data_IF_136664505409
#
_entry.id   IF_136664505409
#
_cell.length_a   1.000
_cell.length_b   1.000
_cell.length_c   1.000
_cell.angle_alpha   90.00
_cell.angle_beta   90.00
_cell.angle_gamma   90.00
#
_symmetry.space_group_name_H-M   'P 1'
#
loop_
_entity.id
_entity.type
_entity.pdbx_description
1 polymer ?
#
# COMPACT_ATOMS: atom_id res chain seq x y z
N UNK A 1 12.90 0.76 11.56
CA UNK A 1 14.01 0.95 10.97
C UNK A 1 14.35 -1.04 10.32
N UNK A 2 14.31 -1.18 9.16
CA UNK A 2 13.76 -2.31 8.55
C UNK A 2 15.57 -2.70 7.97
N UNK A 3 16.10 -4.07 7.65
CA UNK A 3 16.56 -4.76 6.61
C UNK A 3 15.95 -5.91 5.88
N UNK A 4 15.83 -5.06 4.43
CA UNK A 4 15.40 -6.06 3.15
C UNK A 4 16.11 -6.48 2.61
N UNK A 5 15.79 -7.85 2.47
CA UNK A 5 16.90 -8.70 1.08
C UNK A 5 16.10 -8.63 -0.34
N UNK A 6 17.00 -7.77 -0.87
CA UNK A 6 16.49 -7.34 -2.64
C UNK A 6 16.05 -8.13 -3.12
N UNK A 7 17.00 -9.69 -3.23
CA UNK A 7 16.47 -11.09 -4.19
C UNK A 7 15.23 -11.15 -4.16
N UNK A 8 14.15 -10.59 -3.05
CA UNK A 8 12.76 -11.07 -3.22
C UNK A 8 11.68 -9.91 -3.92
N UNK A 9 12.41 -8.96 -4.06
CA UNK A 9 11.53 -7.44 -4.29
C UNK A 9 10.97 -7.59 -5.53
N UNK A 10 11.67 -8.58 -6.98
CA UNK A 10 10.04 -8.59 -7.90
C UNK A 10 8.95 -8.91 -7.53
N UNK A 11 9.10 -10.13 -6.73
CA UNK A 11 8.09 -11.41 -6.54
C UNK A 11 6.73 -9.94 -5.43
N UNK A 12 7.12 -9.15 -4.97
CA UNK A 12 6.58 -8.28 -4.16
C UNK A 12 6.40 -7.09 -5.01
N UNK A 13 6.94 -7.05 -6.24
CA UNK A 13 6.34 -5.86 -6.81
C UNK A 13 5.33 -6.69 -8.02
N UNK A 14 5.54 -7.97 -8.30
CA UNK A 14 4.35 -8.68 -9.28
C UNK A 14 3.10 -8.28 -8.69
N UNK A 15 2.99 -8.83 -6.82
CA UNK A 15 2.02 -9.52 -6.02
C UNK A 15 1.35 -8.17 -5.76
N UNK A 16 2.23 -6.94 -5.49
CA UNK A 16 1.69 -5.86 -5.44
C UNK A 16 0.58 -4.93 -6.81
N UNK A 17 1.85 -5.49 -8.19
CA UNK A 17 0.69 -5.17 -9.12
C UNK A 17 -0.47 -5.85 -8.96
N UNK A 18 -0.97 -7.44 -9.18
CA UNK A 18 -1.81 -7.67 -9.12
C UNK A 18 -3.22 -7.20 -7.99
N UNK A 19 -2.79 -7.09 -6.35
CA UNK A 19 -3.23 -6.44 -5.91
C UNK A 19 -3.79 -5.27 -5.69
N UNK A 20 -3.28 -4.21 -6.76
CA UNK A 20 -3.49 -3.08 -6.96
C UNK A 20 -4.60 -3.07 -8.02
N UNK A 21 -4.34 -4.15 -8.72
CA UNK A 21 -5.64 -4.27 -10.05
C UNK A 21 -7.46 -4.94 -9.33
N UNK A 22 -6.58 -5.49 -8.66
CA UNK A 22 -7.46 -6.41 -7.62
C UNK A 22 -8.58 -5.21 -6.89
N UNK A 23 -7.65 -4.79 -5.90
CA UNK A 23 -8.29 -2.94 -5.48
C UNK A 23 -9.02 -2.42 -5.88
N UNK A 24 -8.22 -1.79 -7.44
CA UNK A 24 -9.20 -0.87 -8.19
C UNK A 24 -10.38 -0.93 -9.14
N UNK A 25 -10.78 -2.80 -8.79
CA UNK A 25 -11.62 -3.63 -9.29
C UNK A 25 -13.04 -2.97 -8.47
N UNK A 26 -13.05 -3.39 -7.08
CA UNK A 26 -13.52 -3.41 -6.18
C UNK A 26 -14.07 -2.04 -5.60
N UNK A 27 -13.21 -0.95 -6.23
CA UNK A 27 -13.27 0.82 -5.38
C UNK A 27 -14.79 1.09 -5.65
N UNK A 28 -15.24 1.17 -6.37
CA UNK A 28 -16.66 1.49 -6.43
C UNK A 28 -17.34 1.15 -5.80
N UNK A 29 -17.42 0.03 -5.26
CA UNK A 29 -18.32 -0.63 -4.33
C UNK A 29 -17.47 -0.01 -2.84
N UNK A 30 -16.39 -0.44 -2.02
CA UNK A 30 -16.02 -0.83 -0.93
C UNK A 30 -14.91 0.58 -0.66
N UNK A 31 -15.16 1.81 -1.64
CA UNK A 31 -14.55 3.03 -0.94
C UNK A 31 -14.40 3.36 0.45
N UNK A 32 -15.70 3.22 0.84
CA UNK A 32 -15.45 3.70 2.03
C UNK A 32 -14.73 2.49 3.12
N UNK A 33 -14.76 1.19 3.10
CA UNK A 33 -14.35 0.65 3.87
C UNK A 33 -12.81 0.49 3.71
N UNK A 34 -12.07 0.54 2.61
CA UNK A 34 -11.16 1.09 2.10
C UNK A 34 -10.32 2.41 2.52
N UNK A 35 -11.00 3.37 2.60
CA UNK A 35 -10.84 5.20 3.03
C UNK A 35 -10.70 4.75 4.60
N UNK A 36 -11.75 3.89 5.19
CA UNK A 36 -11.72 3.65 6.91
C UNK A 36 -10.47 2.80 7.03
N UNK A 37 -10.28 2.22 6.46
CA UNK A 37 -8.83 1.03 6.75
C UNK A 37 -7.36 1.80 6.59
N UNK A 38 -7.75 2.44 5.52
CA UNK A 38 -6.24 3.69 4.91
C UNK A 38 -6.16 4.79 6.12
N UNK A 39 -7.07 4.87 6.86
CA UNK A 39 -7.14 6.22 7.92
C UNK A 39 -6.46 5.03 9.57
N UNK A 40 -6.99 4.12 9.53
CA UNK A 40 -6.67 3.46 10.63
C UNK A 40 -5.12 2.62 10.31
N UNK A 41 -4.62 2.75 9.77
CA UNK A 41 -3.23 1.63 9.03
C UNK A 41 -2.30 2.76 9.80
N UNK A 42 -0.91 2.29 10.10
CA UNK A 42 -0.13 2.79 11.02
C UNK A 42 0.40 4.35 9.90
N UNK A 43 1.01 4.90 10.20
CA UNK A 43 1.30 6.01 9.31
C UNK A 43 2.75 6.54 9.96
N UNK A 44 3.37 7.39 9.73
CA UNK A 44 4.84 7.67 10.22
C UNK A 44 4.61 9.80 10.12
N UNK A 45 5.80 10.14 10.14
CA UNK A 45 6.01 11.57 10.28
C UNK A 45 4.99 12.62 9.62
N UNK A 46 4.81 11.76 8.54
CA UNK A 46 3.44 12.49 7.39
C UNK A 46 2.30 11.42 6.94
N UNK A 47 1.09 11.82 7.47
CA UNK A 47 -0.15 10.69 7.20
C UNK A 47 -0.11 9.77 6.38
N UNK A 48 0.91 10.61 5.09
CA UNK A 48 0.64 9.99 3.85
C UNK A 48 1.51 8.65 3.24
N UNK A 49 2.57 8.83 4.65
CA UNK A 49 3.76 7.69 4.30
C UNK A 49 3.20 6.40 5.54
N UNK A 50 2.65 5.38 5.01
CA UNK A 50 1.57 4.51 6.19
C UNK A 50 2.84 3.16 5.53
N UNK A 51 2.38 2.30 6.54
CA UNK A 51 3.12 0.60 6.71
C UNK A 51 1.97 0.00 5.95
N UNK A 52 2.53 -0.37 4.53
CA UNK A 52 1.67 -1.21 3.70
C UNK A 52 1.40 -2.69 4.05
N UNK A 53 1.95 -3.35 4.97
CA UNK A 53 1.97 -4.26 5.75
C UNK A 53 0.57 -4.34 6.37
N UNK A 54 0.31 -3.32 7.19
CA UNK A 54 -0.59 -2.95 8.22
C UNK A 54 -1.83 -2.32 7.45
N UNK A 55 -1.93 -1.80 6.47
CA UNK A 55 -2.55 -1.48 5.29
C UNK A 55 -3.21 -2.55 4.57
N UNK A 56 -2.34 -3.80 4.29
CA UNK A 56 -2.69 -4.87 3.84
C UNK A 56 -3.47 -5.85 4.68
N UNK A 57 -2.74 -6.17 6.19
CA UNK A 57 -3.68 -7.01 7.25
C UNK A 57 -4.96 -6.52 7.44
N UNK A 58 -5.16 -5.16 7.84
CA UNK A 58 -6.18 -4.64 8.04
C UNK A 58 -7.19 -5.06 6.98
N UNK A 59 -6.98 -4.36 5.65
CA UNK A 59 -8.22 -5.50 4.67
C UNK A 59 -8.53 -6.60 4.13
N UNK A 60 -7.38 -7.72 4.83
CA UNK A 60 -7.72 -8.77 5.49
C UNK A 60 -8.54 -9.16 6.74
N UNK A 61 -8.22 -8.75 7.39
CA UNK A 61 -8.99 -8.54 8.81
C UNK A 61 -10.17 -8.02 8.80
N UNK A 62 -10.78 -6.97 7.88
CA UNK A 62 -12.34 -6.73 7.58
C UNK A 62 -12.88 -7.01 6.49
N UNK A 63 -12.37 -8.65 6.27
CA UNK A 63 -12.87 -9.45 5.06
C UNK A 63 -13.88 -8.11 3.75
N UNK A 64 -13.07 -7.22 3.26
CA UNK A 64 -13.28 -6.31 2.45
C UNK A 64 -14.25 -6.73 1.35
N UNK A 65 -13.95 -7.66 0.32
CA UNK A 65 -14.22 -8.40 -0.74
C UNK A 65 -13.39 -10.01 -0.81
N UNK A 66 -14.38 -10.98 -1.23
CA UNK A 66 -13.63 -12.76 -1.00
C UNK A 66 -12.38 -12.35 -2.55
N UNK A 67 -13.27 -11.68 -3.56
CA UNK A 67 -11.94 -11.46 -4.53
C UNK A 67 -10.70 -11.08 -4.51
N UNK A 68 -10.15 -10.40 -3.41
CA UNK A 68 -9.56 -9.46 -3.44
C UNK A 68 -8.70 -10.37 -2.11
N UNK A 69 -9.15 -11.33 -1.43
CA UNK A 69 -7.91 -11.80 -0.55
C UNK A 69 -7.02 -12.91 -0.91
N UNK A 70 -7.37 -13.36 -2.11
CA UNK A 70 -5.77 -14.31 -1.93
C UNK A 70 -4.77 -13.85 -2.97
N UNK A 71 -4.90 -12.21 -3.50
CA UNK A 71 -3.95 -11.20 -3.88
C UNK A 71 -3.01 -10.72 -2.55
N UNK A 72 -3.86 -10.39 -1.76
CA UNK A 72 -3.98 -9.73 -0.30
C UNK A 72 -2.80 -10.40 0.62
N UNK A 73 -3.35 -12.08 0.94
CA UNK A 73 -2.60 -12.60 1.42
C UNK A 73 -1.20 -13.16 0.68
N UNK A 74 -0.95 -13.19 -0.63
CA UNK A 74 -0.11 -13.15 -1.42
C UNK A 74 0.94 -12.39 -0.75
N UNK A 75 0.75 -10.78 -1.16
CA UNK A 75 1.18 -9.78 -0.89
C UNK A 75 1.83 -9.68 0.38
N UNK A 76 1.11 -10.07 1.33
CA UNK A 76 1.90 -10.19 2.33
C UNK A 76 2.88 -10.97 3.38
N UNK A 77 2.65 -12.13 2.23
CA UNK A 77 3.71 -13.41 2.81
C UNK A 77 4.82 -12.94 1.99
N UNK A 78 5.04 -11.85 0.74
CA UNK A 78 5.95 -11.82 0.28
C UNK A 78 6.63 -10.27 1.05
N UNK A 79 5.47 -9.64 1.77
CA UNK A 79 6.80 -8.61 2.12
C UNK A 79 7.42 -9.11 4.05
N UNK A 80 6.83 -10.38 4.10
CA UNK A 80 7.59 -11.29 5.11
C UNK A 80 8.64 -11.44 5.29
N UNK A 81 8.67 -12.49 3.38
CA UNK A 81 9.96 -12.64 2.92
C UNK A 81 11.29 -11.91 2.85
N UNK A 82 11.15 -10.94 2.34
CA UNK A 82 12.18 -9.71 1.87
C UNK A 82 12.35 -8.94 3.67
N UNK A 83 11.59 -9.30 4.68
CA UNK A 83 11.93 -8.41 5.69
C UNK A 83 13.00 -9.20 6.46
N UNK A 84 14.10 -8.92 6.84
CA UNK A 84 15.40 -9.72 7.27
C UNK A 84 15.42 -9.42 8.98
N UNK A 85 14.86 -7.80 9.04
CA UNK A 85 15.03 -7.72 10.16
C UNK A 85 13.87 -6.63 10.57
N UNK A 86 13.46 -6.15 11.68
CA UNK A 86 12.85 -5.07 12.07
C UNK A 86 13.28 -4.25 13.22
N UNK A 87 13.09 -2.94 13.50
CA UNK A 87 13.44 -2.55 14.81
C UNK A 87 12.37 -1.25 14.79
N UNK A 88 11.52 -1.41 16.01
CA UNK A 88 10.45 0.29 16.04
C UNK A 88 10.19 0.43 17.34
N UNK A 89 9.44 1.53 18.11
CA UNK A 89 9.58 1.76 19.21
C UNK A 89 7.97 1.84 19.76
N UNK A 90 8.00 1.87 20.82
CA UNK A 90 6.38 1.78 21.58
C UNK A 90 5.11 2.09 21.01
N UNK A 91 5.58 3.20 20.09
CA UNK A 91 4.71 3.96 19.19
C UNK A 91 4.46 4.03 17.84
N UNK A 92 4.74 2.87 17.69
CA UNK A 92 4.87 2.16 16.74
C UNK A 92 4.38 0.51 16.14
N UNK A 93 3.29 0.52 17.16
CA UNK A 93 3.15 -1.22 16.93
C UNK A 93 3.06 -2.10 16.19
N UNK A 94 2.42 -1.15 14.74
CA UNK A 94 2.22 -1.88 13.59
C UNK A 94 3.07 -1.53 12.40
N UNK A 95 4.21 -0.80 12.67
CA UNK A 95 5.35 -0.93 12.00
C UNK A 95 5.74 -2.16 11.63
N UNK A 96 6.12 -2.37 10.64
CA UNK A 96 6.42 -3.89 9.45
C UNK A 96 7.43 -3.55 8.63
N UNK A 97 8.38 -2.29 8.67
CA UNK A 97 9.46 -2.06 8.07
C UNK A 97 9.68 -1.63 7.24
N UNK A 98 8.33 -1.61 5.65
CA UNK A 98 8.02 -1.52 4.84
C UNK A 98 7.08 -0.01 4.70
N UNK A 99 7.28 1.04 3.99
CA UNK A 99 6.43 2.40 4.22
C UNK A 99 6.08 2.71 2.61
N UNK A 100 4.93 3.11 2.03
CA UNK A 100 4.58 3.42 0.98
C UNK A 100 4.10 4.70 1.08
N UNK A 101 3.26 5.74 -0.62
CA UNK A 101 3.26 6.70 -0.12
C UNK A 101 1.64 6.51 -0.56
N UNK A 102 0.61 6.30 0.21
CA UNK A 102 -0.41 6.66 0.23
C UNK A 102 -1.42 8.23 0.75
N UNK A 103 -2.09 8.76 -0.24
CA UNK A 103 -2.56 9.96 0.31
C UNK A 103 -3.25 9.95 1.31
N UNK A 104 -3.53 10.87 2.18
CA UNK A 104 -4.74 10.83 3.40
C UNK A 104 -5.80 11.62 3.03
N UNK A 105 -5.39 12.64 2.48
CA UNK A 105 -6.76 13.94 1.93
C UNK A 105 -6.43 14.46 0.23
N UNK A 106 -7.20 14.42 0.01
CA UNK A 106 -7.24 15.34 -1.49
C UNK A 106 -5.82 16.61 -1.43
N UNK A 107 -5.58 16.97 -0.60
CA UNK A 107 -4.77 17.71 -0.34
C UNK A 107 -2.85 17.69 -0.14
N UNK A 108 -2.75 16.13 -0.06
CA UNK A 108 -1.82 15.16 -0.25
C UNK A 108 -1.17 14.82 -1.53
N UNK A 109 -2.24 14.90 -2.28
CA UNK A 109 -2.53 14.52 -3.81
C UNK A 109 -1.62 15.92 -4.81
N UNK A 110 -1.38 16.76 -4.24
CA UNK A 110 -0.70 17.35 -4.98
C UNK A 110 1.05 16.97 -4.74
N UNK A 111 1.12 15.78 -4.21
CA UNK A 111 2.43 15.62 -4.11
C UNK A 111 2.58 13.76 -4.96
N UNK A 112 1.50 13.45 -5.81
CA UNK A 112 1.58 12.09 -6.16
C UNK A 112 2.04 12.71 -8.32
N UNK A 113 1.57 13.54 -8.20
CA UNK A 113 2.63 14.16 -9.54
C UNK A 113 3.47 13.35 -9.75
N UNK A 114 4.81 13.31 -8.78
CA UNK A 114 6.00 12.73 -8.38
C UNK A 114 5.89 10.94 -8.78
N UNK A 115 4.73 10.60 -8.62
CA UNK A 115 4.41 8.56 -8.63
C UNK A 115 4.21 8.98 -10.48
N UNK A 116 3.53 9.68 -11.09
CA UNK A 116 2.84 10.02 -12.45
C UNK A 116 4.02 10.05 -13.22
N UNK A 117 4.91 11.21 -12.99
CA UNK A 117 5.52 11.59 -13.78
C UNK A 117 7.17 10.75 -13.83
N UNK A 118 7.40 9.68 -15.29
CA UNK A 118 7.69 8.86 -15.34
C UNK A 118 9.40 8.90 -15.37
N UNK A 119 10.03 10.52 -15.47
CA UNK A 119 11.12 11.14 -15.26
C UNK A 119 11.19 11.11 -14.15
N UNK A 120 10.77 10.97 -13.20
CA UNK A 120 11.15 11.32 -11.66
C UNK A 120 11.88 9.38 -11.31
N UNK A 121 11.81 8.77 -11.95
CA UNK A 121 12.92 7.86 -11.92
C UNK A 121 12.19 6.48 -10.96
N UNK A 122 10.64 6.90 -10.52
CA UNK A 122 10.15 5.58 -9.98
C UNK A 122 10.04 4.23 -10.78
N UNK A 123 10.81 3.46 -10.80
CA UNK A 123 10.60 2.25 -11.40
C UNK A 123 9.00 1.48 -10.77
N UNK A 124 8.70 1.56 -9.47
CA UNK A 124 8.21 1.15 -8.30
C UNK A 124 6.78 1.27 -9.56
N UNK A 125 6.13 2.73 -10.00
CA UNK A 125 5.10 3.35 -10.31
C UNK A 125 5.04 2.98 -11.58
N UNK A 126 6.19 2.16 -12.44
CA UNK A 126 6.11 1.98 -13.91
C UNK A 126 5.50 0.51 -13.78
N UNK A 127 6.29 -0.26 -12.29
CA UNK A 127 6.06 -1.58 -12.21
C UNK A 127 4.77 -2.50 -12.08
N UNK A 128 4.57 -1.05 -11.04
CA UNK A 128 2.84 -1.95 -10.27
C UNK A 128 1.98 -0.84 -10.40
N UNK A 129 0.78 -1.38 -10.89
CA UNK A 129 -0.23 -0.47 -10.75
C UNK A 129 -0.74 0.52 -9.87
N UNK A 130 0.19 0.85 -8.74
CA UNK A 130 -0.03 1.78 -8.05
C UNK A 130 -0.48 3.01 -7.97
N UNK A 131 0.23 3.76 -8.97
CA UNK A 131 -0.52 4.73 -9.67
C UNK A 131 -1.96 4.75 -9.83
N UNK A 132 -2.50 3.95 -10.68
CA UNK A 132 -3.15 4.34 -11.22
C UNK A 132 -4.64 4.03 -10.24
N UNK A 133 -4.21 2.50 -9.06
CA UNK A 133 -5.33 2.73 -7.44
C UNK A 133 -5.22 4.09 -6.95
N UNK A 134 -4.04 4.54 -6.62
CA UNK A 134 -3.92 5.80 -5.81
C UNK A 134 -5.06 6.76 -6.87
N UNK A 135 -5.05 7.24 -8.43
CA UNK A 135 -5.97 7.68 -8.93
C UNK A 135 -7.54 7.11 -8.69
N UNK A 136 -7.88 5.64 -8.96
CA UNK A 136 -9.07 5.16 -8.43
C UNK A 136 -9.47 5.60 -7.06
N UNK A 137 -8.90 6.11 -6.24
CA UNK A 137 -9.18 5.81 -5.15
C UNK A 137 -9.35 7.96 -4.66
N UNK A 138 -8.60 8.32 -5.02
CA UNK A 138 -8.93 10.02 -5.51
C UNK A 138 -9.74 10.34 -6.00
N UNK A 139 -10.04 9.70 -7.10
CA UNK A 139 -11.44 10.13 -7.85
C UNK A 139 -12.46 10.18 -6.94
N UNK A 140 -12.49 9.39 -5.86
CA UNK A 140 -13.72 9.01 -5.01
C UNK A 140 -13.78 9.50 -3.83
N UNK A 141 -12.78 10.47 -3.66
CA UNK A 141 -13.12 11.46 -2.18
C UNK A 141 -13.66 12.07 -2.46
N UNK A 142 -15.40 12.40 -1.94
CA UNK A 142 -16.60 13.43 -2.11
C UNK A 142 -16.21 15.03 -1.86
#
# INVERSE_FOLDING_TARGET
MSAIQTDGIETVVENLDEMCRNLCSILCDHYYDIYSIRTRAQSFYFRWIVDIYDFIYRCLQNNIDPSTENSLRKTLESLEDVIVAEAHGSEYLNAHGLTIHFPYMRMDCEKYEFYMDTSYGLDFSLNTFWDNFLRCFDYKEP
#
